data_IF_138678675698
#
_entry.id   IF_138678675698
#
_cell.length_a   1.000
_cell.length_b   1.000
_cell.length_c   1.000
_cell.angle_alpha   90.00
_cell.angle_beta   90.00
_cell.angle_gamma   90.00
#
_symmetry.space_group_name_H-M   'P 1'
#
loop_
_entity.id
_entity.type
_entity.pdbx_description
1 polymer ?
2 non-polymer ?
3 water ?
#
# COMPACT_ATOMS: atom_id res chain seq x y z
N UNK A 15 -5.29 21.39 5.94
CA UNK A 15 -5.38 22.47 4.90
C UNK A 15 -3.96 22.91 4.51
N UNK A 16 -3.50 22.40 3.37
CA UNK A 16 -2.17 22.72 2.87
C UNK A 16 -1.99 22.08 1.49
N UNK A 17 -1.27 20.96 1.44
CA UNK A 17 -1.03 20.23 0.20
C UNK A 17 -0.31 21.10 -0.83
N UNK A 18 1.02 21.09 -0.77
CA UNK A 18 1.89 21.89 -1.64
C UNK A 18 2.58 21.02 -2.72
N UNK A 19 3.77 21.41 -3.22
CA UNK A 19 4.39 20.56 -4.25
C UNK A 19 5.33 19.47 -3.75
N UNK A 20 6.28 19.84 -2.89
CA UNK A 20 7.23 18.89 -2.33
C UNK A 20 6.98 18.81 -0.84
N UNK A 21 6.35 19.83 -0.28
CA UNK A 21 6.05 19.83 1.13
C UNK A 21 5.20 18.58 1.40
N UNK A 22 4.65 18.01 0.32
CA UNK A 22 3.81 16.81 0.38
C UNK A 22 4.67 15.56 0.29
N UNK A 23 5.56 15.52 -0.70
CA UNK A 23 6.44 14.37 -0.87
C UNK A 23 7.28 14.22 0.38
N UNK A 24 7.81 15.32 0.88
CA UNK A 24 8.64 15.29 2.10
C UNK A 24 7.76 14.89 3.28
N UNK A 25 6.52 15.36 3.27
CA UNK A 25 5.59 15.00 4.32
C UNK A 25 5.31 13.51 4.21
N UNK A 26 4.94 13.04 3.02
CA UNK A 26 4.66 11.63 2.83
C UNK A 26 5.90 10.80 3.21
N UNK A 27 7.08 11.41 3.14
CA UNK A 27 8.32 10.72 3.51
C UNK A 27 8.44 10.57 5.02
N UNK A 28 8.19 11.65 5.74
CA UNK A 28 8.28 11.62 7.19
C UNK A 28 7.07 10.96 7.86
N UNK A 29 6.12 10.46 7.08
CA UNK A 29 4.93 9.82 7.64
C UNK A 29 5.02 8.31 7.57
N UNK A 30 6.00 7.82 6.81
CA UNK A 30 6.24 6.38 6.66
C UNK A 30 6.06 5.60 7.95
N UNK A 31 5.59 4.35 7.84
CA UNK A 31 5.35 3.45 8.97
C UNK A 31 6.67 2.93 9.48
N UNK A 32 6.72 2.48 10.75
CA UNK A 32 7.95 1.94 11.34
C UNK A 32 8.20 0.56 10.74
N UNK A 33 9.43 0.09 10.87
CA UNK A 33 9.77 -1.24 10.41
C UNK A 33 9.07 -2.11 11.44
N UNK A 34 8.64 -3.29 11.07
CA UNK A 34 7.96 -4.12 12.05
C UNK A 34 8.58 -5.50 12.21
N UNK A 35 8.65 -5.92 13.48
CA UNK A 35 9.23 -7.21 13.83
C UNK A 35 8.24 -8.22 14.42
N UNK A 36 8.43 -9.48 14.05
CA UNK A 36 7.63 -10.60 14.51
C UNK A 36 8.56 -11.61 15.20
N UNK A 37 8.05 -12.33 16.20
CA UNK A 37 8.85 -13.35 16.88
C UNK A 37 9.14 -14.39 15.81
N UNK A 38 9.71 -15.53 16.18
CA UNK A 38 9.99 -16.59 15.19
C UNK A 38 11.06 -17.62 15.56
N UNK A 39 10.93 -18.83 15.00
CA UNK A 39 11.86 -19.94 15.22
C UNK A 39 12.39 -20.40 13.86
N UNK A 40 12.59 -21.71 13.70
CA UNK A 40 13.07 -22.33 12.46
C UNK A 40 14.59 -22.36 12.28
N UNK A 43 9.63 -24.36 10.49
CA UNK A 43 8.67 -23.58 9.71
C UNK A 43 7.93 -24.43 8.67
N UNK A 44 6.65 -24.15 8.49
CA UNK A 44 5.82 -24.86 7.52
C UNK A 44 4.69 -24.01 6.99
N UNK A 45 3.48 -24.56 7.05
CA UNK A 45 2.30 -23.86 6.60
C UNK A 45 1.87 -22.76 7.56
N UNK A 46 1.17 -23.12 8.62
CA UNK A 46 0.73 -22.12 9.58
C UNK A 46 1.94 -21.32 10.07
N UNK A 47 3.11 -21.96 10.07
CA UNK A 47 4.32 -21.28 10.49
C UNK A 47 4.48 -20.03 9.65
N UNK A 48 4.17 -20.16 8.37
CA UNK A 48 4.25 -19.04 7.46
C UNK A 48 3.04 -18.14 7.65
N UNK A 49 1.90 -18.73 7.99
CA UNK A 49 0.70 -17.94 8.18
C UNK A 49 0.43 -17.47 9.60
N UNK A 50 1.11 -18.06 10.57
CA UNK A 50 0.94 -17.63 11.96
C UNK A 50 1.66 -16.29 12.01
N UNK A 51 2.81 -16.26 11.35
CA UNK A 51 3.61 -15.04 11.30
C UNK A 51 2.94 -13.96 10.45
N UNK A 52 2.63 -14.27 9.19
CA UNK A 52 2.00 -13.32 8.30
C UNK A 52 0.76 -12.65 8.89
N UNK A 53 0.10 -13.31 9.83
CA UNK A 53 -1.09 -12.72 10.44
C UNK A 53 -0.64 -11.77 11.53
N UNK A 54 0.37 -12.16 12.27
CA UNK A 54 0.87 -11.30 13.34
C UNK A 54 1.67 -10.16 12.73
N UNK A 55 2.03 -10.30 11.46
CA UNK A 55 2.78 -9.27 10.77
C UNK A 55 1.85 -8.18 10.27
N UNK A 56 0.92 -8.56 9.40
CA UNK A 56 -0.05 -7.63 8.83
C UNK A 56 -0.95 -6.95 9.85
N UNK A 57 -1.05 -7.49 11.05
CA UNK A 57 -1.87 -6.86 12.06
C UNK A 57 -1.11 -5.77 12.76
N UNK A 58 0.17 -6.02 13.04
CA UNK A 58 1.02 -5.01 13.67
C UNK A 58 1.06 -3.83 12.70
N UNK A 59 1.32 -4.15 11.43
CA UNK A 59 1.41 -3.17 10.36
C UNK A 59 0.12 -2.38 10.14
N UNK A 60 -1.02 -3.07 10.16
CA UNK A 60 -2.28 -2.38 9.96
C UNK A 60 -2.50 -1.27 10.98
N UNK A 61 -1.86 -1.39 12.14
CA UNK A 61 -1.97 -0.35 13.16
C UNK A 61 -1.19 0.89 12.71
N UNK A 62 0.03 0.69 12.24
CA UNK A 62 0.85 1.79 11.75
C UNK A 62 0.29 2.36 10.46
N UNK A 63 -0.40 1.52 9.68
CA UNK A 63 -0.98 1.99 8.44
C UNK A 63 -2.02 3.04 8.72
N UNK A 64 -2.67 2.96 9.87
CA UNK A 64 -3.68 3.94 10.22
C UNK A 64 -3.04 5.25 10.64
N UNK A 65 -1.95 5.17 11.39
CA UNK A 65 -1.24 6.39 11.83
C UNK A 65 -0.78 7.10 10.56
N UNK A 66 -0.34 6.29 9.60
CA UNK A 66 0.15 6.74 8.31
C UNK A 66 -0.92 7.60 7.61
N UNK A 67 -2.03 6.96 7.24
CA UNK A 67 -3.12 7.65 6.57
C UNK A 67 -3.44 8.92 7.35
N UNK A 68 -3.41 8.80 8.66
CA UNK A 68 -3.71 9.93 9.50
C UNK A 68 -2.81 11.13 9.19
N UNK A 69 -1.54 10.87 8.91
CA UNK A 69 -0.58 11.93 8.62
C UNK A 69 -0.65 12.53 7.21
N UNK A 70 -1.34 11.88 6.29
CA UNK A 70 -1.46 12.44 4.93
C UNK A 70 -2.29 13.71 5.05
N UNK A 71 -1.63 14.86 4.92
CA UNK A 71 -2.31 16.16 5.01
C UNK A 71 -3.75 16.17 4.50
N UNK A 72 -4.69 16.35 5.42
CA UNK A 72 -6.08 16.41 5.03
C UNK A 72 -6.86 15.14 5.13
N UNK A 73 -6.21 14.02 5.38
CA UNK A 73 -6.94 12.76 5.49
C UNK A 73 -7.98 12.79 6.62
N UNK A 74 -7.60 13.29 7.79
CA UNK A 74 -8.54 13.33 8.91
C UNK A 74 -9.63 14.38 8.78
N UNK A 75 -9.49 15.28 7.81
CA UNK A 75 -10.50 16.29 7.59
C UNK A 75 -11.72 15.63 6.94
N UNK A 76 -11.49 14.51 6.28
CA UNK A 76 -12.57 13.78 5.62
C UNK A 76 -13.56 13.29 6.66
N UNK A 77 -14.53 12.51 6.23
CA UNK A 77 -15.52 11.93 7.13
C UNK A 77 -14.89 10.72 7.81
N UNK A 78 -15.39 10.35 8.99
CA UNK A 78 -14.83 9.21 9.69
C UNK A 78 -15.19 7.92 8.97
N UNK A 79 -16.46 7.79 8.59
CA UNK A 79 -16.90 6.59 7.88
C UNK A 79 -16.18 6.45 6.53
N UNK A 80 -15.79 7.57 5.94
CA UNK A 80 -15.07 7.53 4.67
C UNK A 80 -13.62 7.09 4.88
N UNK A 81 -13.00 7.59 5.95
CA UNK A 81 -11.64 7.20 6.25
C UNK A 81 -11.66 5.69 6.42
N UNK A 82 -12.57 5.19 7.23
CA UNK A 82 -12.66 3.75 7.47
C UNK A 82 -13.03 3.06 6.16
N UNK A 83 -13.87 3.71 5.36
CA UNK A 83 -14.30 3.18 4.06
C UNK A 83 -13.04 2.90 3.22
N UNK A 84 -12.19 3.92 3.13
CA UNK A 84 -10.95 3.85 2.37
C UNK A 84 -9.92 2.87 2.95
N UNK A 85 -9.62 2.96 4.24
CA UNK A 85 -8.64 2.06 4.83
C UNK A 85 -9.05 0.60 4.69
N UNK A 86 -10.35 0.33 4.61
CA UNK A 86 -10.82 -1.04 4.50
C UNK A 86 -10.56 -1.67 3.13
N UNK A 87 -10.51 -0.83 2.11
CA UNK A 87 -10.32 -1.30 0.74
C UNK A 87 -8.89 -1.43 0.27
N UNK A 88 -8.00 -0.60 0.82
CA UNK A 88 -6.62 -0.63 0.38
C UNK A 88 -5.60 -1.36 1.26
N UNK A 89 -5.89 -1.57 2.53
CA UNK A 89 -4.88 -2.19 3.39
C UNK A 89 -4.10 -3.31 2.73
N UNK A 90 -4.80 -4.19 2.03
CA UNK A 90 -4.16 -5.31 1.38
C UNK A 90 -3.13 -4.90 0.32
N UNK A 91 -3.52 -4.01 -0.62
CA UNK A 91 -2.56 -3.56 -1.64
C UNK A 91 -1.50 -2.61 -1.05
N UNK A 92 -1.89 -1.77 -0.09
CA UNK A 92 -0.93 -0.87 0.54
C UNK A 92 0.12 -1.73 1.24
N UNK A 93 -0.31 -2.84 1.82
CA UNK A 93 0.64 -3.75 2.47
C UNK A 93 1.58 -4.26 1.39
N UNK A 94 0.99 -4.85 0.36
CA UNK A 94 1.80 -5.40 -0.72
C UNK A 94 2.63 -4.35 -1.47
N UNK A 95 2.22 -3.09 -1.42
CA UNK A 95 2.98 -2.04 -2.09
C UNK A 95 4.30 -1.85 -1.36
N UNK A 96 4.23 -1.91 -0.04
CA UNK A 96 5.41 -1.76 0.80
C UNK A 96 6.27 -3.02 0.76
N UNK A 97 5.63 -4.16 0.58
CA UNK A 97 6.35 -5.42 0.51
C UNK A 97 7.22 -5.40 -0.75
N UNK A 98 6.59 -5.06 -1.88
CA UNK A 98 7.29 -5.00 -3.15
C UNK A 98 8.47 -4.04 -3.06
N UNK A 99 8.19 -2.85 -2.56
CA UNK A 99 9.21 -1.82 -2.40
C UNK A 99 10.40 -2.30 -1.54
N UNK A 100 10.13 -3.16 -0.58
CA UNK A 100 11.18 -3.68 0.27
C UNK A 100 11.93 -4.80 -0.44
N UNK A 101 11.27 -5.43 -1.41
CA UNK A 101 11.85 -6.55 -2.13
C UNK A 101 12.26 -6.19 -3.55
N UNK A 102 12.30 -4.90 -3.85
CA UNK A 102 12.65 -4.43 -5.19
C UNK A 102 14.06 -4.77 -5.68
N UNK A 103 15.06 -4.64 -4.81
CA UNK A 103 16.44 -4.94 -5.22
C UNK A 103 16.80 -6.39 -4.94
N UNK A 104 15.80 -7.23 -4.75
CA UNK A 104 16.08 -8.63 -4.46
C UNK A 104 15.27 -9.63 -5.26
N UNK A 105 15.71 -9.89 -6.50
CA UNK A 105 15.03 -10.83 -7.37
C UNK A 105 14.84 -12.16 -6.65
N UNK A 106 13.67 -12.77 -6.85
CA UNK A 106 13.37 -14.05 -6.23
C UNK A 106 12.96 -14.02 -4.78
N UNK A 107 13.30 -12.97 -4.04
CA UNK A 107 12.94 -12.92 -2.63
C UNK A 107 11.77 -11.96 -2.39
N UNK A 108 11.18 -12.03 -1.20
CA UNK A 108 10.07 -11.17 -0.82
C UNK A 108 10.24 -10.77 0.64
N UNK A 109 11.06 -9.76 0.87
CA UNK A 109 11.36 -9.27 2.21
C UNK A 109 10.15 -8.78 3.01
N UNK A 110 9.36 -9.72 3.54
CA UNK A 110 8.17 -9.40 4.33
C UNK A 110 8.43 -8.56 5.58
N UNK A 111 9.66 -8.60 6.08
CA UNK A 111 10.01 -7.83 7.26
C UNK A 111 11.47 -8.08 7.62
N UNK A 112 12.01 -7.33 8.59
CA UNK A 112 13.42 -7.54 8.93
C UNK A 112 13.71 -8.99 9.29
N UNK A 113 12.69 -9.71 9.74
CA UNK A 113 12.90 -11.10 10.09
C UNK A 113 12.32 -12.10 9.09
N UNK A 114 11.19 -11.74 8.50
CA UNK A 114 10.53 -12.62 7.55
C UNK A 114 10.95 -12.45 6.09
N UNK A 115 12.02 -13.11 5.68
CA UNK A 115 12.44 -13.03 4.29
C UNK A 115 12.16 -14.38 3.63
N UNK A 116 11.38 -14.40 2.55
CA UNK A 116 11.05 -15.67 1.90
C UNK A 116 11.52 -15.83 0.46
N UNK A 117 12.09 -16.99 0.18
CA UNK A 117 12.57 -17.38 -1.14
C UNK A 117 11.35 -17.70 -2.01
N UNK A 118 11.49 -17.65 -3.32
CA UNK A 118 10.35 -17.96 -4.17
C UNK A 118 9.86 -19.35 -3.82
N UNK A 119 10.69 -20.35 -4.11
CA UNK A 119 10.34 -21.75 -3.85
C UNK A 119 9.66 -22.00 -2.51
N UNK A 120 10.15 -21.35 -1.46
CA UNK A 120 9.61 -21.50 -0.11
C UNK A 120 8.08 -21.32 -0.08
N UNK A 121 7.53 -20.87 -1.20
CA UNK A 121 6.09 -20.66 -1.29
C UNK A 121 5.32 -21.94 -1.46
N UNK A 122 5.65 -22.70 -2.51
CA UNK A 122 4.98 -23.96 -2.80
C UNK A 122 4.78 -24.86 -1.57
N UNK A 123 5.74 -24.84 -0.66
CA UNK A 123 5.64 -25.65 0.55
C UNK A 123 4.28 -25.52 1.19
N UNK A 124 3.57 -24.46 0.81
CA UNK A 124 2.21 -24.24 1.27
C UNK A 124 1.49 -23.90 -0.02
N UNK A 125 0.34 -24.55 -0.23
CA UNK A 125 -0.42 -24.37 -1.45
C UNK A 125 -1.23 -23.08 -1.64
N UNK A 126 -1.35 -22.68 -2.90
CA UNK A 126 -2.06 -21.48 -3.27
C UNK A 126 -1.14 -20.30 -3.21
N UNK A 127 -0.39 -20.19 -2.11
CA UNK A 127 0.54 -19.11 -1.88
C UNK A 127 1.54 -18.87 -3.00
N UNK A 128 2.05 -19.93 -3.59
CA UNK A 128 3.02 -19.79 -4.66
C UNK A 128 2.56 -18.93 -5.83
N UNK A 129 1.28 -18.96 -6.18
CA UNK A 129 0.81 -18.14 -7.29
C UNK A 129 1.11 -16.68 -6.98
N UNK A 130 0.72 -16.23 -5.78
CA UNK A 130 0.93 -14.86 -5.36
C UNK A 130 2.39 -14.42 -5.46
N UNK A 131 3.33 -15.22 -4.94
CA UNK A 131 4.75 -14.86 -5.00
C UNK A 131 5.15 -14.54 -6.42
N UNK A 132 4.64 -15.33 -7.36
CA UNK A 132 4.93 -15.14 -8.78
C UNK A 132 4.39 -13.80 -9.22
N UNK A 133 3.24 -13.44 -8.66
CA UNK A 133 2.58 -12.17 -8.97
C UNK A 133 3.34 -11.00 -8.36
N UNK A 134 3.66 -11.10 -7.06
CA UNK A 134 4.40 -10.06 -6.37
C UNK A 134 5.75 -9.90 -7.06
N UNK A 135 6.52 -10.97 -7.12
CA UNK A 135 7.83 -10.94 -7.77
C UNK A 135 7.73 -10.36 -9.18
N UNK A 136 6.67 -10.73 -9.89
CA UNK A 136 6.47 -10.23 -11.24
C UNK A 136 6.24 -8.73 -11.19
N UNK A 137 5.39 -8.28 -10.28
CA UNK A 137 5.10 -6.86 -10.16
C UNK A 137 6.32 -6.12 -9.66
N UNK A 138 7.03 -6.72 -8.71
CA UNK A 138 8.23 -6.12 -8.14
C UNK A 138 9.27 -5.95 -9.24
N UNK A 139 9.37 -6.96 -10.10
CA UNK A 139 10.33 -6.90 -11.20
C UNK A 139 9.98 -5.78 -12.15
N UNK A 140 8.69 -5.57 -12.38
CA UNK A 140 8.29 -4.50 -13.29
C UNK A 140 8.71 -3.19 -12.69
N UNK A 141 8.41 -2.98 -11.40
CA UNK A 141 8.79 -1.74 -10.72
C UNK A 141 10.29 -1.56 -10.79
N UNK A 142 11.01 -2.66 -10.61
CA UNK A 142 12.48 -2.63 -10.66
C UNK A 142 12.95 -2.14 -12.03
N UNK A 143 12.46 -2.80 -13.08
CA UNK A 143 12.81 -2.46 -14.45
C UNK A 143 12.54 -1.00 -14.75
N UNK A 144 11.41 -0.48 -14.26
CA UNK A 144 11.08 0.92 -14.48
C UNK A 144 12.02 1.78 -13.69
N UNK A 145 12.69 1.18 -12.72
CA UNK A 145 13.60 1.92 -11.86
C UNK A 145 12.78 2.95 -11.06
N UNK A 146 11.77 2.46 -10.33
CA UNK A 146 10.89 3.30 -9.52
C UNK A 146 11.66 4.05 -8.42
N UNK A 147 11.42 5.36 -8.33
CA UNK A 147 12.09 6.19 -7.32
C UNK A 147 11.34 6.29 -5.99
N UNK A 148 12.10 6.49 -4.92
CA UNK A 148 11.54 6.58 -3.58
C UNK A 148 10.39 7.56 -3.52
N UNK A 149 10.49 8.63 -4.31
CA UNK A 149 9.46 9.66 -4.36
C UNK A 149 8.22 9.18 -5.09
N UNK A 150 8.41 8.57 -6.26
CA UNK A 150 7.29 8.08 -7.03
C UNK A 150 6.60 7.01 -6.22
N UNK A 151 7.39 6.25 -5.46
CA UNK A 151 6.84 5.18 -4.62
C UNK A 151 5.95 5.80 -3.54
N UNK A 152 6.45 6.84 -2.88
CA UNK A 152 5.68 7.51 -1.83
C UNK A 152 4.37 8.02 -2.41
N UNK A 153 4.45 8.61 -3.60
CA UNK A 153 3.27 9.15 -4.25
C UNK A 153 2.25 8.09 -4.66
N UNK A 154 2.72 6.99 -5.27
CA UNK A 154 1.81 5.91 -5.70
C UNK A 154 1.11 5.21 -4.54
N UNK A 155 1.78 5.12 -3.39
CA UNK A 155 1.23 4.49 -2.20
C UNK A 155 0.01 5.19 -1.68
N UNK A 156 0.09 6.52 -1.59
CA UNK A 156 -1.04 7.29 -1.09
C UNK A 156 -2.17 7.31 -2.11
N UNK A 157 -1.84 7.30 -3.39
CA UNK A 157 -2.86 7.29 -4.44
C UNK A 157 -3.69 6.03 -4.29
N UNK A 158 -3.02 4.93 -3.94
CA UNK A 158 -3.69 3.65 -3.76
C UNK A 158 -4.72 3.73 -2.65
N UNK A 159 -4.40 4.52 -1.62
CA UNK A 159 -5.29 4.71 -0.48
C UNK A 159 -6.40 5.67 -0.79
N UNK A 160 -6.10 6.72 -1.54
CA UNK A 160 -7.09 7.72 -1.89
C UNK A 160 -7.96 7.26 -3.04
N UNK A 161 -7.53 6.21 -3.72
CA UNK A 161 -8.27 5.64 -4.83
C UNK A 161 -8.33 4.13 -4.62
N UNK A 162 -9.50 3.63 -4.24
CA UNK A 162 -9.71 2.21 -3.97
C UNK A 162 -11.12 2.14 -3.40
N UNK A 163 -11.68 3.32 -3.24
CA UNK A 163 -13.00 3.56 -2.69
C UNK A 163 -14.22 3.20 -3.53
N UNK A 164 -15.38 3.39 -2.90
CA UNK A 164 -16.68 3.16 -3.51
C UNK A 164 -17.08 4.54 -4.02
N UNK A 165 -16.09 5.24 -4.56
CA UNK A 165 -16.25 6.57 -5.11
C UNK A 165 -17.29 7.41 -4.36
N UNK A 170 -20.88 8.37 -3.79
CA UNK A 170 -21.93 9.12 -3.10
C UNK A 170 -23.27 8.38 -3.06
N UNK A 171 -24.11 8.89 -2.18
CA UNK A 171 -25.47 8.46 -1.88
C UNK A 171 -25.76 9.72 -1.08
N UNK A 172 -25.02 10.74 -1.52
CA UNK A 172 -24.95 12.12 -1.05
C UNK A 172 -24.94 12.56 0.41
N UNK A 173 -24.16 13.63 0.57
CA UNK A 173 -23.82 14.39 1.77
C UNK A 173 -22.35 14.54 1.37
N UNK A 174 -22.17 15.26 0.26
CA UNK A 174 -20.86 15.45 -0.35
C UNK A 174 -20.06 16.71 -0.07
N UNK A 175 -19.06 16.54 0.78
CA UNK A 175 -18.12 17.59 1.14
C UNK A 175 -16.88 16.77 1.45
N UNK A 176 -17.11 15.46 1.53
CA UNK A 176 -16.06 14.51 1.79
C UNK A 176 -15.56 14.17 0.39
N UNK A 177 -16.46 13.71 -0.47
CA UNK A 177 -16.09 13.37 -1.83
C UNK A 177 -15.42 14.56 -2.53
N UNK A 178 -15.60 15.76 -1.96
CA UNK A 178 -14.98 16.95 -2.54
C UNK A 178 -13.54 17.04 -2.04
N UNK A 179 -13.39 16.98 -0.73
CA UNK A 179 -12.06 17.04 -0.11
C UNK A 179 -11.19 15.86 -0.55
N UNK A 180 -11.82 14.70 -0.72
CA UNK A 180 -11.13 13.49 -1.15
C UNK A 180 -10.58 13.68 -2.55
N UNK A 181 -11.39 14.28 -3.41
CA UNK A 181 -10.99 14.55 -4.78
C UNK A 181 -9.82 15.53 -4.78
N UNK A 182 -9.90 16.52 -3.91
CA UNK A 182 -8.87 17.54 -3.81
C UNK A 182 -7.56 16.94 -3.34
N UNK A 183 -7.68 15.90 -2.53
CA UNK A 183 -6.53 15.21 -1.96
C UNK A 183 -5.92 14.27 -3.00
N UNK A 184 -6.73 13.48 -3.66
CA UNK A 184 -6.21 12.59 -4.68
C UNK A 184 -5.54 13.49 -5.69
N UNK A 185 -6.14 14.66 -5.89
CA UNK A 185 -5.62 15.64 -6.83
C UNK A 185 -4.20 16.08 -6.51
N UNK A 186 -4.01 16.68 -5.33
CA UNK A 186 -2.69 17.14 -4.91
C UNK A 186 -1.61 16.07 -5.11
N UNK A 187 -1.87 14.86 -4.61
CA UNK A 187 -0.96 13.72 -4.72
C UNK A 187 -0.61 13.51 -6.20
N UNK A 188 -1.63 13.32 -7.02
CA UNK A 188 -1.45 13.11 -8.45
C UNK A 188 -0.61 14.22 -9.03
N UNK A 189 -0.80 15.45 -8.55
CA UNK A 189 -0.01 16.55 -9.07
C UNK A 189 1.44 16.40 -8.66
N UNK A 190 1.66 16.10 -7.38
CA UNK A 190 3.03 15.92 -6.89
C UNK A 190 3.72 14.86 -7.72
N UNK A 191 2.99 13.81 -8.11
CA UNK A 191 3.57 12.72 -8.88
C UNK A 191 3.97 13.12 -10.28
N UNK A 192 3.18 13.98 -10.96
CA UNK A 192 3.56 14.39 -12.31
C UNK A 192 4.74 15.32 -12.12
N UNK A 193 4.75 15.98 -10.97
CA UNK A 193 5.81 16.90 -10.61
C UNK A 193 7.12 16.15 -10.48
N UNK A 194 7.13 15.13 -9.62
CA UNK A 194 8.32 14.33 -9.41
C UNK A 194 8.89 13.88 -10.76
N UNK A 195 8.04 13.32 -11.61
CA UNK A 195 8.48 12.84 -12.92
C UNK A 195 9.10 13.97 -13.73
N UNK A 196 8.47 15.15 -13.69
CA UNK A 196 8.99 16.32 -14.42
C UNK A 196 10.38 16.71 -13.93
N UNK A 197 10.55 16.77 -12.61
CA UNK A 197 11.84 17.10 -12.03
C UNK A 197 12.88 16.18 -12.67
N UNK A 198 12.49 14.93 -12.92
CA UNK A 198 13.37 13.95 -13.53
C UNK A 198 14.13 14.53 -14.72
N UNK A 199 13.46 15.42 -15.45
CA UNK A 199 14.07 16.05 -16.61
C UNK A 199 13.80 15.48 -17.98
N UNK A 200 13.20 14.29 -18.05
CA UNK A 200 12.92 13.69 -19.36
C UNK A 200 11.87 14.50 -20.14
N UNK A 201 11.69 14.16 -21.41
CA UNK A 201 10.76 14.85 -22.31
C UNK A 201 9.27 14.56 -22.06
N UNK A 202 8.42 15.50 -22.47
CA UNK A 202 6.99 15.35 -22.27
C UNK A 202 6.38 14.06 -22.83
N UNK A 203 7.03 13.44 -23.81
CA UNK A 203 6.47 12.20 -24.33
C UNK A 203 6.80 11.12 -23.30
N UNK A 204 7.96 11.25 -22.67
CA UNK A 204 8.36 10.30 -21.64
C UNK A 204 7.77 10.61 -20.27
N UNK A 205 7.58 11.89 -19.96
CA UNK A 205 7.01 12.26 -18.68
C UNK A 205 5.61 11.68 -18.62
N UNK A 206 4.92 11.68 -19.75
CA UNK A 206 3.58 11.13 -19.83
C UNK A 206 3.61 9.62 -19.77
N UNK A 207 4.51 8.99 -20.53
CA UNK A 207 4.60 7.54 -20.51
C UNK A 207 4.93 7.03 -19.11
N UNK A 208 5.75 7.77 -18.38
CA UNK A 208 6.11 7.34 -17.04
C UNK A 208 4.85 7.26 -16.24
N UNK A 209 4.12 8.38 -16.18
CA UNK A 209 2.87 8.41 -15.42
C UNK A 209 1.97 7.24 -15.85
N UNK A 210 1.86 7.03 -17.16
CA UNK A 210 1.02 5.95 -17.67
C UNK A 210 1.50 4.56 -17.26
N UNK A 211 2.80 4.33 -17.34
CA UNK A 211 3.34 3.03 -16.96
C UNK A 211 3.20 2.77 -15.46
N UNK A 212 3.37 3.81 -14.64
CA UNK A 212 3.25 3.62 -13.21
C UNK A 212 1.84 3.42 -12.75
N UNK A 213 0.88 4.11 -13.37
CA UNK A 213 -0.52 3.95 -12.96
C UNK A 213 -1.13 2.66 -13.52
N UNK A 214 -0.53 2.11 -14.56
CA UNK A 214 -1.06 0.87 -15.12
C UNK A 214 -0.66 -0.30 -14.22
N UNK A 215 0.40 -0.11 -13.44
CA UNK A 215 0.83 -1.17 -12.54
C UNK A 215 -0.07 -1.19 -11.32
N UNK A 216 -0.58 -0.04 -10.92
CA UNK A 216 -1.46 0.00 -9.76
C UNK A 216 -2.57 -1.05 -9.85
N UNK A 217 -3.00 -1.38 -11.07
CA UNK A 217 -4.07 -2.37 -11.23
C UNK A 217 -3.52 -3.78 -11.11
N UNK A 218 -2.21 -3.91 -11.20
CA UNK A 218 -1.58 -5.21 -11.05
C UNK A 218 -1.46 -5.37 -9.55
N UNK A 219 -1.29 -4.27 -8.85
CA UNK A 219 -1.21 -4.31 -7.40
C UNK A 219 -2.62 -4.63 -6.94
N UNK A 220 -3.60 -4.17 -7.69
CA UNK A 220 -5.00 -4.42 -7.35
C UNK A 220 -5.24 -5.89 -7.58
N UNK A 221 -4.78 -6.36 -8.74
CA UNK A 221 -4.94 -7.76 -9.09
C UNK A 221 -4.39 -8.65 -7.98
N UNK A 222 -3.13 -8.42 -7.61
CA UNK A 222 -2.49 -9.22 -6.56
C UNK A 222 -3.19 -9.05 -5.21
N UNK A 223 -3.85 -7.91 -5.02
CA UNK A 223 -4.56 -7.61 -3.78
C UNK A 223 -5.82 -8.45 -3.67
N UNK A 224 -6.46 -8.71 -4.81
CA UNK A 224 -7.68 -9.51 -4.83
C UNK A 224 -7.41 -11.00 -4.60
N UNK A 225 -6.36 -11.53 -5.23
CA UNK A 225 -6.00 -12.92 -5.09
C UNK A 225 -5.65 -13.19 -3.62
N UNK A 226 -4.77 -12.35 -3.06
CA UNK A 226 -4.36 -12.51 -1.68
C UNK A 226 -5.54 -12.55 -0.75
N UNK A 227 -6.37 -11.51 -0.79
CA UNK A 227 -7.56 -11.42 0.07
C UNK A 227 -8.48 -12.63 -0.08
N UNK A 228 -8.35 -13.31 -1.21
CA UNK A 228 -9.16 -14.48 -1.52
C UNK A 228 -8.61 -15.73 -0.83
N UNK A 229 -7.30 -15.72 -0.57
CA UNK A 229 -6.60 -16.81 0.09
C UNK A 229 -6.78 -16.61 1.57
N UNK A 230 -6.81 -15.35 1.97
CA UNK A 230 -6.99 -14.98 3.36
C UNK A 230 -8.33 -15.49 3.84
N UNK A 231 -9.40 -14.99 3.23
CA UNK A 231 -10.76 -15.40 3.56
C UNK A 231 -10.92 -16.92 3.48
N UNK A 232 -10.14 -17.56 2.61
CA UNK A 232 -10.17 -19.01 2.46
C UNK A 232 -9.56 -19.70 3.67
N UNK A 233 -10.06 -19.35 4.86
CA UNK A 233 -9.61 -19.92 6.11
C UNK A 233 -10.87 -20.21 6.93
N UNK A 234 -11.46 -19.17 7.51
CA UNK A 234 -12.68 -19.31 8.29
C UNK A 234 -13.32 -17.99 8.74
N UNK A 235 -12.78 -16.87 8.28
CA UNK A 235 -13.32 -15.56 8.65
C UNK A 235 -13.85 -14.74 7.47
N UNK A 236 -14.62 -13.71 7.78
CA UNK A 236 -15.21 -12.82 6.78
C UNK A 236 -16.05 -11.71 7.42
N UNK A 240 -10.37 -9.53 7.90
CA UNK A 240 -11.11 -8.31 7.53
C UNK A 240 -11.30 -7.35 8.71
N UNK A 241 -10.49 -6.29 8.71
CA UNK A 241 -10.48 -5.29 9.77
C UNK A 241 -11.39 -4.07 9.63
N UNK A 242 -12.60 -4.15 10.18
CA UNK A 242 -13.54 -3.03 10.11
C UNK A 242 -13.51 -2.25 11.41
N UNK A 243 -14.38 -2.62 12.35
CA UNK A 243 -14.43 -1.97 13.65
C UNK A 243 -13.10 -2.29 14.31
N UNK A 244 -12.65 -3.52 14.07
CA UNK A 244 -11.41 -4.04 14.60
C UNK A 244 -10.36 -2.96 14.78
N UNK A 245 -10.36 -1.97 13.90
CA UNK A 245 -9.42 -0.87 14.00
C UNK A 245 -10.22 0.41 13.79
N UNK A 246 -11.53 0.30 14.03
CA UNK A 246 -12.43 1.44 13.88
C UNK A 246 -12.23 2.42 15.02
N UNK A 247 -12.11 1.91 16.24
CA UNK A 247 -11.91 2.78 17.38
C UNK A 247 -10.48 3.29 17.55
N UNK A 248 -9.73 3.32 16.45
CA UNK A 248 -8.37 3.86 16.47
C UNK A 248 -8.47 5.24 15.86
N UNK A 249 -9.34 5.38 14.85
CA UNK A 249 -9.57 6.68 14.24
C UNK A 249 -10.48 7.38 15.25
N UNK A 250 -11.19 6.57 16.02
CA UNK A 250 -12.12 7.06 17.03
C UNK A 250 -11.48 8.08 17.99
N UNK A 251 -10.83 7.58 19.04
CA UNK A 251 -10.23 8.46 20.04
C UNK A 251 -8.72 8.48 20.29
N UNK A 252 -8.16 7.39 20.82
CA UNK A 252 -6.72 7.34 21.15
C UNK A 252 -5.69 7.78 20.09
N UNK A 253 -6.08 7.77 18.82
CA UNK A 253 -5.19 8.17 17.72
C UNK A 253 -3.75 7.69 17.89
N UNK A 254 -3.58 6.39 18.09
CA UNK A 254 -2.27 5.76 18.25
C UNK A 254 -2.12 4.65 17.21
#
# INVERSE_FOLDING_TARGET
MKKHHHHHHRELLLDALSPEQLVLTLLEAEPPHVLISRPSAPFTEASMMMSLTKLADKELVHMISWAKKIPGFVELSLFDQVRLLESCWMEVLMMGLMWRSIDHPGKLIFAPDLVLDRDEGKCVEGILEIFDMLLATTSRFRELKLQHKEYLCVKAMILLNSSMYPLVTATQDADSSRKLAHLLNAVTDALVWVIAKSGISSQQQSMRLANLLMLLSHVRHASNKGMEHLLNMKCKNVVPVYDLLLEMLNAHVLR
#
